data_IF_833477910557
#
_entry.id   IF_833477910557
#
_cell.length_a   1.000
_cell.length_b   1.000
_cell.length_c   1.000
_cell.angle_alpha   90.00
_cell.angle_beta   90.00
_cell.angle_gamma   90.00
#
_symmetry.space_group_name_H-M   'P 1'
#
loop_
_entity.id
_entity.type
_entity.pdbx_description
1 polymer ?
#
# COMPACT_ATOMS: atom_id res chain seq x y z
N UNK A 1 3.59 -12.58 -25.80
CA UNK A 1 2.27 -12.87 -24.92
C UNK A 1 3.30 -12.79 -23.42
N UNK A 2 2.30 -12.47 -22.95
CA UNK A 2 2.34 -12.60 -21.16
C UNK A 2 2.38 -13.33 -20.24
N UNK A 3 3.65 -13.82 -20.22
CA UNK A 3 4.62 -14.89 -19.60
C UNK A 3 3.02 -14.93 -18.05
N UNK A 4 2.41 -15.64 -17.72
CA UNK A 4 1.38 -15.74 -16.67
C UNK A 4 1.60 -16.84 -15.77
N UNK A 5 2.52 -17.08 -15.85
CA UNK A 5 3.54 -18.33 -15.17
C UNK A 5 4.97 -18.46 -14.66
N UNK A 6 5.41 -17.77 -13.99
CA UNK A 6 7.22 -18.28 -13.73
C UNK A 6 7.83 -19.74 -13.70
N UNK A 7 6.87 -20.82 -12.98
CA UNK A 7 7.34 -21.80 -13.38
C UNK A 7 6.28 -22.69 -13.04
N UNK A 8 6.37 -24.01 -13.31
CA UNK A 8 5.15 -24.78 -13.35
C UNK A 8 4.83 -25.95 -11.85
N UNK A 9 6.15 -25.65 -11.71
CA UNK A 9 6.24 -26.06 -9.98
C UNK A 9 5.75 -24.79 -9.05
N UNK A 10 6.05 -23.76 -9.40
CA UNK A 10 5.59 -22.35 -8.57
C UNK A 10 3.88 -22.79 -8.57
N UNK A 11 3.41 -22.80 -9.72
CA UNK A 11 1.89 -23.15 -9.52
C UNK A 11 1.63 -24.50 -8.82
N UNK A 12 2.56 -25.04 -9.01
CA UNK A 12 1.87 -26.66 -8.01
C UNK A 12 2.15 -26.09 -6.77
N UNK A 13 3.16 -25.26 -6.54
CA UNK A 13 3.27 -25.23 -4.74
C UNK A 13 2.73 -24.21 -4.17
N UNK A 14 1.93 -23.06 -5.22
CA UNK A 14 1.62 -21.78 -4.46
C UNK A 14 0.35 -21.33 -5.37
N UNK A 15 -0.33 -22.16 -5.81
CA UNK A 15 -0.89 -21.58 -7.20
C UNK A 15 -0.60 -20.28 -7.94
N UNK A 16 0.31 -20.39 -7.78
CA UNK A 16 1.12 -19.05 -8.91
C UNK A 16 0.77 -18.74 -10.04
N UNK A 17 -1.00 -17.65 -10.36
CA UNK A 17 -0.51 -17.60 -11.98
C UNK A 17 -1.06 -15.82 -12.05
N UNK A 18 -0.15 -15.55 -12.75
CA UNK A 18 -0.32 -13.81 -13.28
C UNK A 18 -1.57 -13.22 -13.67
N UNK A 19 -2.42 -12.92 -13.66
CA UNK A 19 -3.77 -12.06 -14.64
C UNK A 19 -3.17 -11.35 -15.35
N UNK A 20 -3.54 -11.99 -16.96
CA UNK A 20 -3.01 -11.11 -17.97
C UNK A 20 -3.56 -9.19 -18.14
N UNK A 21 -2.93 -8.40 -18.36
CA UNK A 21 -3.21 -6.77 -18.17
C UNK A 21 -4.48 -6.77 -18.74
N UNK A 22 -4.86 -7.59 -19.71
CA UNK A 22 -6.16 -7.04 -20.41
C UNK A 22 -7.39 -7.62 -19.61
N UNK A 23 -7.07 -8.45 -18.26
CA UNK A 23 -8.20 -8.99 -17.58
C UNK A 23 -7.87 -7.69 -16.49
N UNK A 24 -6.35 -7.73 -15.39
CA UNK A 24 -6.52 -6.69 -15.04
C UNK A 24 -7.28 -5.06 -15.28
N UNK A 25 -7.12 -4.60 -16.78
CA UNK A 25 -7.38 -2.98 -16.70
C UNK A 25 -9.22 -3.46 -16.89
N UNK A 26 -9.51 -4.87 -17.49
CA UNK A 26 -11.28 -4.74 -17.62
C UNK A 26 -11.44 -4.98 -15.79
N UNK A 27 -11.05 -5.46 -14.97
CA UNK A 27 -11.54 -5.53 -13.61
C UNK A 27 -11.20 -4.39 -13.27
N UNK A 28 -10.29 -3.85 -13.38
CA UNK A 28 -9.95 -2.02 -12.47
C UNK A 28 -10.89 -0.89 -12.85
N UNK A 29 -11.39 -1.33 -14.27
CA UNK A 29 -12.29 -0.28 -14.67
C UNK A 29 -13.97 -0.62 -14.08
N UNK A 30 -14.11 -1.27 -13.52
CA UNK A 30 -15.61 -2.01 -12.43
C UNK A 30 -15.21 -1.04 -11.15
N UNK A 31 -14.15 -0.10 -10.98
CA UNK A 31 -13.36 0.71 -10.13
C UNK A 31 -13.27 1.93 -10.34
N UNK A 32 -13.47 2.20 -11.65
CA UNK A 32 -12.62 3.39 -12.21
C UNK A 32 -12.18 4.50 -11.34
N UNK A 33 -13.66 4.71 -10.94
CA UNK A 33 -13.63 6.29 -9.87
C UNK A 33 -12.28 6.14 -8.74
N UNK A 34 -12.34 5.07 -8.22
CA UNK A 34 -11.22 4.50 -7.06
C UNK A 34 -9.91 4.75 -7.73
N UNK A 35 -9.66 4.25 -8.89
CA UNK A 35 -8.19 4.35 -9.59
C UNK A 35 -7.70 5.40 -9.61
N UNK A 36 -8.96 5.99 -10.33
CA UNK A 36 -8.57 7.49 -10.75
C UNK A 36 -8.84 8.57 -9.62
N UNK A 37 -8.56 8.72 -8.38
CA UNK A 37 -8.92 9.05 -7.07
C UNK A 37 -7.15 8.91 -6.32
N UNK A 38 -6.49 10.05 -6.36
CA UNK A 38 -5.06 10.05 -6.12
C UNK A 38 -5.31 9.31 -4.67
N UNK A 39 -5.69 9.41 -3.69
CA UNK A 39 -5.99 8.94 -2.40
C UNK A 39 -6.71 7.82 -2.14
N UNK A 40 -7.12 7.07 -3.23
CA UNK A 40 -8.09 6.05 -2.63
C UNK A 40 -7.35 4.68 -2.32
N UNK A 41 -7.24 3.90 -0.94
CA UNK A 41 -6.50 2.74 -0.68
C UNK A 41 -7.05 1.75 -1.45
N UNK A 42 -5.82 1.51 -1.90
CA UNK A 42 -5.77 0.35 -3.02
C UNK A 42 -5.28 -1.04 -1.82
N UNK A 43 -5.63 -2.40 -1.73
CA UNK A 43 -4.44 -3.42 -0.47
C UNK A 43 -4.95 -4.60 -1.65
N UNK A 44 -3.69 -5.42 -1.89
CA UNK A 44 -3.71 -6.62 -3.20
C UNK A 44 -3.09 -7.78 -1.83
N UNK A 45 -4.25 -8.51 -1.12
CA UNK A 45 -3.45 -9.43 -0.58
C UNK A 45 -2.93 -10.50 -1.14
N UNK A 46 -2.77 -10.55 -2.54
CA UNK A 46 -2.03 -11.86 -3.18
C UNK A 46 -1.29 -10.70 -4.51
N UNK A 47 -0.33 -10.17 -4.14
CA UNK A 47 0.01 -8.77 -5.45
C UNK A 47 0.80 -10.11 -6.13
N UNK A 48 1.99 -10.72 -6.14
CA UNK A 48 2.70 -11.15 -6.91
C UNK A 48 3.65 -10.34 -7.40
N UNK A 49 4.17 -10.02 -8.62
CA UNK A 49 4.90 -8.99 -9.38
C UNK A 49 4.47 -8.08 -9.22
N UNK A 50 2.84 -7.40 -8.76
CA UNK A 50 2.67 -6.46 -8.83
C UNK A 50 1.52 -5.62 -10.25
N UNK A 51 0.86 -6.83 -10.61
CA UNK A 51 0.31 -6.41 -12.20
C UNK A 51 -0.99 -5.32 -11.78
N UNK A 52 -2.05 -5.78 -10.83
CA UNK A 52 -2.78 -4.70 -10.58
C UNK A 52 -2.08 -3.57 -9.84
N UNK A 53 -1.53 -3.66 -8.73
CA UNK A 53 -1.03 -2.32 -8.31
C UNK A 53 -0.11 -1.32 -9.18
N UNK A 54 0.60 -2.06 -10.18
CA UNK A 54 1.26 -1.49 -11.31
C UNK A 54 0.05 -0.31 -12.08
N UNK A 55 -1.08 -0.66 -12.61
CA UNK A 55 -1.99 -0.43 -13.38
C UNK A 55 -2.42 0.57 -12.30
N UNK A 56 -3.12 0.15 -10.70
CA UNK A 56 -3.91 1.07 -10.19
C UNK A 56 -2.54 2.43 -10.12
N UNK A 57 -1.21 2.19 -9.97
CA UNK A 57 -0.19 3.16 -9.75
C UNK A 57 -0.03 4.12 -11.11
N UNK A 58 0.01 3.88 -12.31
CA UNK A 58 -0.64 4.07 -13.79
C UNK A 58 -1.48 5.27 -13.93
N UNK A 59 -2.85 4.33 -13.68
CA UNK A 59 -3.58 5.38 -13.28
C UNK A 59 -4.04 6.78 -12.29
N UNK A 60 -3.72 6.11 -11.25
CA UNK A 60 -3.17 8.01 -10.24
C UNK A 60 -2.13 8.94 -10.39
N UNK A 61 -1.10 8.33 -11.36
CA UNK A 61 0.55 9.32 -11.99
C UNK A 61 -0.79 10.05 -12.97
N UNK A 62 -1.20 9.31 -13.47
CA UNK A 62 -1.45 9.70 -14.79
C UNK A 62 -2.94 11.09 -14.41
N UNK A 63 -3.70 10.93 -13.37
CA UNK A 63 -4.45 11.56 -12.56
C UNK A 63 -3.23 13.00 -12.12
N UNK A 64 -2.48 12.57 -11.32
CA UNK A 64 -1.34 13.64 -10.65
C UNK A 64 -0.69 14.61 -12.00
N UNK A 65 -0.24 14.29 -12.97
CA UNK A 65 0.60 14.05 -14.12
C UNK A 65 -0.78 15.55 -14.67
N UNK A 66 -2.14 15.12 -14.83
CA UNK A 66 -2.83 16.16 -15.61
C UNK A 66 -3.77 16.96 -14.79
N UNK A 67 -3.22 17.24 -13.66
CA UNK A 67 -3.75 17.80 -12.41
C UNK A 67 -2.54 18.99 -11.78
N UNK A 68 -1.57 18.28 -11.57
CA UNK A 68 -0.66 18.88 -11.33
C UNK A 68 0.36 19.19 -11.94
N UNK A 69 0.58 19.10 -13.18
CA UNK A 69 1.75 19.20 -13.88
C UNK A 69 2.30 20.87 -13.75
N UNK A 70 4.00 20.80 -13.56
CA UNK A 70 4.17 22.11 -12.71
C UNK A 70 4.36 23.04 -14.31
N UNK A 71 3.58 23.94 -13.38
CA UNK A 71 3.36 25.15 -14.79
C UNK A 71 4.48 26.65 -14.83
N UNK A 72 4.39 26.31 -13.49
CA UNK A 72 5.61 27.41 -13.09
C UNK A 72 7.13 26.96 -12.54
N UNK A 73 7.57 26.18 -12.97
CA UNK A 73 8.52 25.18 -13.09
C UNK A 73 9.21 24.47 -11.51
N UNK A 74 8.09 24.98 -10.40
CA UNK A 74 8.11 23.62 -9.31
C UNK A 74 7.57 22.61 -9.50
N UNK A 75 8.53 21.28 -9.45
CA UNK A 75 7.87 20.02 -9.01
C UNK A 75 6.89 20.12 -7.97
N UNK A 76 7.00 20.83 -6.60
CA UNK A 76 6.31 20.22 -5.52
C UNK A 76 4.77 19.70 -5.29
N UNK A 77 4.11 20.63 -6.38
CA UNK A 77 2.86 19.99 -5.99
C UNK A 77 2.39 18.72 -6.73
N UNK A 78 3.54 18.34 -7.48
CA UNK A 78 3.16 17.23 -8.46
C UNK A 78 3.95 16.25 -7.82
N UNK A 79 4.90 16.19 -6.75
CA UNK A 79 5.86 15.45 -5.87
C UNK A 79 5.18 15.17 -4.72
N UNK A 80 3.69 16.11 -4.00
CA UNK A 80 2.98 16.01 -3.28
C UNK A 80 2.12 14.94 -3.19
N UNK A 81 1.47 15.11 -4.39
CA UNK A 81 0.23 14.24 -5.44
C UNK A 81 0.42 12.60 -5.51
N UNK A 82 1.77 12.76 -6.18
CA UNK A 82 2.43 11.44 -6.87
C UNK A 82 3.00 10.52 -5.26
N UNK A 83 3.40 11.44 -4.16
CA UNK A 83 3.62 10.66 -2.98
C UNK A 83 2.67 9.90 -2.04
N UNK A 84 1.55 10.85 -2.38
CA UNK A 84 0.01 10.31 -1.36
C UNK A 84 -0.37 8.92 -2.59
N UNK A 85 -0.42 9.22 -4.03
CA UNK A 85 -0.52 8.09 -5.12
C UNK A 85 0.26 6.85 -4.64
N UNK A 86 1.39 7.03 -4.25
CA UNK A 86 2.47 5.71 -3.90
C UNK A 86 2.02 4.90 -2.45
N UNK A 87 1.97 6.40 -1.54
CA UNK A 87 1.53 5.88 0.34
C UNK A 87 -0.31 4.91 0.19
N UNK A 88 -0.91 5.46 -1.13
CA UNK A 88 -2.34 4.64 -1.27
C UNK A 88 -2.28 3.28 -1.83
N UNK A 89 -1.17 2.63 -1.99
CA UNK A 89 -0.70 1.06 -2.42
C UNK A 89 -0.34 0.32 -1.75
N UNK A 90 -1.21 -0.74 -1.22
CA UNK A 90 -0.31 -1.34 -0.41
C UNK A 90 -0.62 -2.68 -0.73
N UNK A 91 0.20 -4.00 -0.51
CA UNK A 91 0.19 -5.46 -1.36
C UNK A 91 1.06 -6.27 0.18
N UNK A 92 0.34 -7.85 0.00
CA UNK A 92 0.69 -8.62 0.34
C UNK A 92 1.33 -9.64 -0.71
N UNK A 93 2.88 -10.78 -0.22
CA UNK A 93 2.82 -11.75 -1.04
C UNK A 93 3.45 -12.79 0.11
N UNK A 94 3.61 -14.02 -0.38
CA UNK A 94 3.81 -14.68 0.68
C UNK A 94 5.54 -15.24 0.24
N UNK A 95 5.64 -15.08 -0.90
CA UNK A 95 6.86 -15.17 -1.51
C UNK A 95 7.84 -13.86 -2.00
N UNK A 96 8.92 -14.02 -1.33
CA UNK A 96 9.99 -12.48 -0.98
C UNK A 96 10.18 -12.12 -2.48
N UNK A 97 10.73 -13.14 -3.09
CA UNK A 97 11.27 -12.50 -4.43
C UNK A 97 9.73 -11.54 -5.86
N UNK A 98 8.70 -11.78 -5.31
CA UNK A 98 7.60 -11.28 -6.05
C UNK A 98 7.37 -9.73 -4.67
N UNK A 99 7.63 -9.88 -3.50
CA UNK A 99 7.61 -8.70 -3.20
C UNK A 99 8.72 -7.56 -3.78
N UNK A 100 9.96 -8.32 -3.95
CA UNK A 100 10.92 -7.49 -4.56
C UNK A 100 10.46 -6.57 -6.12
N UNK A 101 10.15 -7.66 -6.60
CA UNK A 101 9.79 -7.28 -8.22
C UNK A 101 8.59 -6.74 -7.73
N UNK A 102 7.78 -6.77 -7.34
CA UNK A 102 6.64 -6.00 -7.16
C UNK A 102 7.28 -4.11 -7.11
N UNK A 103 7.89 -4.14 -5.68
CA UNK A 103 8.39 -3.16 -5.34
C UNK A 103 8.99 -2.21 -6.48
N UNK A 104 10.35 -3.02 -7.25
CA UNK A 104 11.11 -2.74 -8.06
C UNK A 104 9.95 -1.97 -9.24
N UNK A 105 9.22 -2.71 -9.83
CA UNK A 105 7.82 -2.93 -10.81
C UNK A 105 7.45 -1.36 -10.54
N UNK A 106 6.76 -0.87 -9.85
CA UNK A 106 5.97 0.37 -8.88
C UNK A 106 6.79 1.25 -8.85
N UNK A 107 8.36 1.54 -8.28
CA UNK A 107 9.56 2.59 -8.28
C UNK A 107 10.00 2.77 -9.53
N UNK A 108 10.11 1.73 -11.09
CA UNK A 108 10.22 2.21 -12.29
C UNK A 108 9.05 2.84 -12.55
N UNK A 109 7.50 2.26 -12.62
CA UNK A 109 7.11 3.14 -13.38
C UNK A 109 6.50 4.51 -12.52
N UNK A 110 6.96 5.15 -11.33
CA UNK A 110 6.49 6.06 -10.81
C UNK A 110 8.17 6.59 -11.22
N UNK A 111 9.37 6.31 -10.81
CA UNK A 111 10.68 7.26 -11.74
C UNK A 111 10.71 7.63 -12.89
N UNK A 112 10.32 6.97 -13.77
CA UNK A 112 10.20 6.63 -15.07
C UNK A 112 9.18 8.65 -15.84
N UNK A 113 7.81 8.49 -15.01
CA UNK A 113 6.93 9.48 -14.53
C UNK A 113 7.41 10.77 -14.14
N UNK A 114 7.54 10.69 -13.25
CA UNK A 114 8.85 11.32 -11.87
C UNK A 114 10.07 12.47 -13.22
N UNK A 115 11.05 11.24 -13.60
CA UNK A 115 11.97 12.38 -14.33
C UNK A 115 11.33 12.87 -15.56
N UNK A 116 10.56 12.49 -16.31
CA UNK A 116 9.95 12.89 -17.77
C UNK A 116 9.09 13.78 -17.20
N UNK A 117 8.69 14.77 -15.74
CA UNK A 117 7.49 15.42 -15.48
C UNK A 117 8.87 16.69 -14.99
N UNK A 118 9.32 16.51 -14.07
CA UNK A 118 10.37 17.13 -13.33
C UNK A 118 11.74 16.89 -13.46
N UNK A 119 12.26 16.60 -14.72
CA UNK A 119 13.18 16.94 -15.38
C UNK A 119 14.73 16.91 -14.51
N UNK A 120 15.36 17.89 -14.80
CA UNK A 120 16.74 18.39 -14.15
C UNK A 120 16.39 18.73 -12.65
N UNK A 121 14.95 18.96 -11.70
CA UNK A 121 14.77 19.52 -10.86
C UNK A 121 14.03 17.61 -9.63
N UNK A 122 14.14 16.49 -10.15
CA UNK A 122 13.69 15.71 -9.95
C UNK A 122 15.46 15.03 -9.38
N UNK A 123 14.85 14.33 -7.83
CA UNK A 123 15.68 14.15 -7.01
C UNK A 123 15.78 12.78 -6.05
N UNK A 124 17.41 12.83 -6.15
CA UNK A 124 17.41 11.24 -5.64
C UNK A 124 17.21 11.36 -4.09
N UNK A 125 16.65 12.15 -3.20
CA UNK A 125 16.34 11.85 -1.91
C UNK A 125 15.01 12.10 -2.12
N UNK A 126 13.56 12.18 -2.92
CA UNK A 126 12.50 11.68 -3.23
C UNK A 126 12.41 10.60 -3.73
N UNK A 127 13.19 10.09 -4.45
CA UNK A 127 13.36 8.86 -4.81
C UNK A 127 13.70 7.54 -3.77
N UNK A 128 14.87 7.83 -3.19
CA UNK A 128 15.08 7.36 -1.76
C UNK A 128 13.34 6.99 -0.75
N UNK A 129 12.86 8.62 -0.92
CA UNK A 129 11.89 8.31 -0.06
C UNK A 129 10.59 7.29 -0.30
N UNK A 130 10.53 7.52 -1.63
CA UNK A 130 9.15 6.35 -2.70
C UNK A 130 9.37 5.05 -2.46
N UNK A 131 11.41 4.88 -2.50
CA UNK A 131 11.87 3.82 -2.19
C UNK A 131 11.44 3.03 -1.00
N UNK A 132 11.67 3.81 0.24
CA UNK A 132 10.54 3.05 1.20
C UNK A 132 9.75 3.32 1.64
N UNK A 133 8.63 4.60 0.90
CA UNK A 133 7.04 3.83 1.07
C UNK A 133 6.77 2.31 0.88
N UNK A 134 7.59 2.67 -0.32
CA UNK A 134 6.82 1.18 -1.24
C UNK A 134 7.23 0.20 -0.06
N UNK A 135 8.50 -0.04 0.26
CA UNK A 135 9.16 -0.79 1.12
C UNK A 135 8.26 -1.17 2.44
N UNK A 136 7.81 -0.13 2.84
CA UNK A 136 6.91 -0.65 3.92
C UNK A 136 5.13 -0.70 3.77
N UNK A 137 4.52 -0.48 2.10
CA UNK A 137 3.51 -0.90 1.81
C UNK A 137 3.57 -2.60 0.74
N UNK A 138 4.92 -2.30 0.81
CA UNK A 138 4.62 -3.64 -0.11
C UNK A 138 5.54 -5.06 0.59
N UNK A 139 4.75 -6.17 1.21
CA UNK A 139 5.33 -7.02 2.78
C UNK A 139 5.10 -8.17 2.42
N UNK A 140 5.91 -8.45 2.64
CA UNK A 140 6.08 -10.54 2.49
C UNK A 140 5.36 -10.96 3.82
N UNK A 141 4.17 -11.90 3.33
CA UNK A 141 3.16 -12.39 4.48
C UNK A 141 2.42 -13.36 4.05
N UNK A 142 1.94 -13.67 5.00
CA UNK A 142 0.49 -14.44 4.70
C UNK A 142 -0.68 -13.78 4.75
N UNK A 143 -1.47 -13.22 4.11
CA UNK A 143 -2.63 -12.09 3.90
C UNK A 143 -4.02 -12.92 4.49
N UNK A 144 -4.02 -14.50 4.67
CA UNK A 144 -5.03 -15.15 5.10
C UNK A 144 -4.89 -16.15 6.70
N UNK A 145 -3.81 -15.47 7.45
CA UNK A 145 -3.11 -15.54 9.14
C UNK A 145 -2.95 -14.34 9.11
N UNK A 146 -2.88 -13.38 8.19
CA UNK A 146 -2.06 -11.88 8.63
C UNK A 146 -0.97 -11.85 9.58
N UNK A 147 0.16 -13.28 8.94
CA UNK A 147 1.20 -13.23 9.64
C UNK A 147 2.17 -12.75 8.86
N UNK A 148 3.66 -12.50 9.02
CA UNK A 148 4.83 -12.52 8.28
C UNK A 148 5.08 -13.93 8.24
N UNK A 149 5.55 -14.31 7.24
CA UNK A 149 6.42 -15.61 6.80
C UNK A 149 7.98 -15.25 6.81
N UNK A 150 8.74 -16.18 7.22
CA UNK A 150 9.94 -16.75 6.74
C UNK A 150 10.27 -17.12 5.53
N UNK A 151 11.65 -17.80 5.60
CA UNK A 151 12.62 -17.94 4.39
C UNK A 151 12.02 -19.35 3.42
N UNK A 152 11.16 -20.29 4.55
CA UNK A 152 10.35 -21.34 3.81
C UNK A 152 8.98 -20.74 3.42
N UNK A 153 8.11 -19.68 3.78
CA UNK A 153 7.06 -19.34 3.55
C UNK A 153 5.77 -19.69 4.31
N UNK A 154 6.51 -19.97 5.98
CA UNK A 154 5.55 -20.79 6.71
C UNK A 154 5.75 -19.42 7.47
N UNK A 155 3.81 -19.19 8.39
CA UNK A 155 3.73 -18.54 9.20
C UNK A 155 4.75 -17.83 10.54
N UNK A 156 5.52 -16.80 10.80
CA UNK A 156 5.83 -16.64 12.12
C UNK A 156 4.56 -15.86 12.99
N UNK A 157 5.90 -16.01 14.43
CA UNK A 157 4.67 -15.10 15.44
C UNK A 157 4.67 -13.43 14.81
N UNK A 158 5.29 -12.74 14.23
CA UNK A 158 4.72 -11.47 13.93
C UNK A 158 3.60 -11.12 13.13
N UNK A 159 2.64 -10.40 13.49
CA UNK A 159 1.54 -9.69 12.94
C UNK A 159 2.26 -8.97 11.35
N UNK A 160 1.41 -9.09 9.95
CA UNK A 160 1.60 -7.86 9.31
C UNK A 160 1.42 -6.68 10.02
N UNK A 161 1.91 -5.30 9.32
CA UNK A 161 1.98 -4.07 10.42
C UNK A 161 1.96 -3.40 9.02
N UNK A 162 0.61 -2.34 8.92
CA UNK A 162 0.85 -1.71 7.55
C UNK A 162 1.00 -0.10 8.05
N UNK A 163 1.77 0.69 7.13
CA UNK A 163 1.76 2.34 7.84
C UNK A 163 0.50 3.17 7.28
N UNK A 164 0.27 3.93 8.56
CA UNK A 164 -1.27 4.93 7.54
C UNK A 164 -0.33 6.08 7.68
N UNK A 165 -0.50 6.87 5.96
CA UNK A 165 0.37 7.87 5.85
C UNK A 165 -0.73 9.21 6.11
N UNK A 166 -0.24 10.34 6.29
CA UNK A 166 -0.77 12.04 6.75
C UNK A 166 -0.37 12.44 6.29
N UNK A 167 -1.03 13.56 5.97
CA UNK A 167 -0.52 14.82 5.78
C UNK A 167 -1.62 16.19 6.72
N UNK A 168 -1.37 16.12 7.66
CA UNK A 168 -2.16 16.39 9.00
C UNK A 168 -2.39 17.83 8.39
N UNK A 169 -1.24 18.32 8.29
CA UNK A 169 -1.08 20.10 7.77
C UNK A 169 -1.62 20.38 6.29
N UNK A 170 -2.20 19.36 5.70
CA UNK A 170 -1.96 19.64 4.17
C UNK A 170 -0.85 20.58 3.37
N UNK A 171 0.72 20.27 3.94
CA UNK A 171 1.56 21.03 3.57
C UNK A 171 3.08 19.41 2.83
N UNK A 172 4.33 20.42 3.58
CA UNK A 172 5.13 18.80 3.57
C UNK A 172 5.61 18.14 4.16
N UNK A 173 4.45 18.28 5.41
CA UNK A 173 5.10 17.04 6.80
C UNK A 173 4.30 15.81 6.52
N UNK A 174 4.39 14.97 6.58
CA UNK A 174 3.72 13.21 6.86
C UNK A 174 3.78 12.95 8.12
N UNK A 175 2.83 12.83 8.57
CA UNK A 175 2.66 11.57 9.80
C UNK A 175 2.69 10.21 9.18
N UNK A 176 3.32 9.06 10.00
CA UNK A 176 3.17 7.99 9.76
C UNK A 176 2.93 6.89 11.48
N UNK A 177 1.76 6.05 11.26
CA UNK A 177 1.11 5.56 12.27
C UNK A 177 0.82 4.13 11.45
N UNK A 178 1.69 3.35 12.79
CA UNK A 178 1.86 1.90 12.20
C UNK A 178 0.91 0.70 12.74
N UNK A 179 0.08 0.13 12.15
CA UNK A 179 -1.26 -0.67 12.54
C UNK A 179 -1.16 -1.91 12.29
N UNK A 180 -2.09 -3.26 12.88
CA UNK A 180 -1.76 -4.54 12.59
C UNK A 180 -2.93 -4.60 11.54
N UNK A 181 -2.37 -5.41 10.44
CA UNK A 181 -3.66 -5.81 9.53
C UNK A 181 -4.88 -6.34 9.60
N UNK A 182 -4.72 -7.52 10.70
CA UNK A 182 -5.97 -8.08 11.17
C UNK A 182 -6.53 -6.97 12.13
N UNK A 183 -6.74 -5.94 12.73
CA UNK A 183 -7.22 -4.80 13.65
C UNK A 183 -7.83 -3.98 12.15
N UNK A 184 -7.09 -3.62 11.20
CA UNK A 184 -7.79 -2.98 10.24
C UNK A 184 -8.94 -3.22 9.06
N UNK A 185 -8.86 -4.65 9.25
CA UNK A 185 -9.45 -5.36 8.78
C UNK A 185 -10.63 -5.61 9.08
N UNK A 186 -11.27 -5.93 10.92
CA UNK A 186 -12.46 -6.20 11.74
C UNK A 186 -13.06 -4.62 11.31
N UNK A 187 -12.16 -3.37 11.93
CA UNK A 187 -12.81 -2.42 11.56
C UNK A 187 -14.40 -2.23 10.41
N UNK A 188 -13.38 -2.64 9.04
CA UNK A 188 -14.28 -2.52 7.54
C UNK A 188 -15.51 -4.12 7.93
N UNK A 189 -15.10 -4.57 8.80
CA UNK A 189 -16.17 -6.08 8.90
C UNK A 189 -18.12 -5.59 9.31
N UNK A 190 -17.51 -4.84 10.10
CA UNK A 190 -18.75 -4.56 11.37
C UNK A 190 -19.83 -3.86 10.70
N UNK A 191 -19.90 -3.14 9.60
CA UNK A 191 -21.13 -2.46 9.31
C UNK A 191 -22.08 -3.41 8.84
N UNK A 192 -21.69 -4.66 8.49
CA UNK A 192 -23.16 -6.12 7.97
C UNK A 192 -23.51 -7.20 8.75
N UNK A 193 -22.63 -7.30 9.86
CA UNK A 193 -23.31 -8.38 10.75
C UNK A 193 -22.95 -8.19 12.33
N UNK A 194 -23.76 -7.54 12.80
CA UNK A 194 -24.22 -7.32 13.92
C UNK A 194 -24.76 -8.38 14.69
N UNK A 195 -25.17 -9.56 13.75
CA UNK A 195 -26.00 -11.17 14.66
C UNK A 195 -24.91 -12.20 14.03
N UNK A 196 -23.58 -11.86 13.88
CA UNK A 196 -22.81 -13.59 13.44
C UNK A 196 -21.57 -13.52 14.86
N UNK A 197 -21.68 -12.54 15.59
CA UNK A 197 -20.77 -12.68 16.87
C UNK A 197 -20.79 -13.95 17.76
N UNK A 198 -20.22 -15.01 16.82
CA UNK A 198 -19.89 -16.33 18.01
C UNK A 198 -19.62 -15.56 19.30
N UNK A 199 -20.42 -16.12 20.62
CA UNK A 199 -20.16 -16.03 21.58
C UNK A 199 -19.26 -17.22 22.18
N UNK A 200 -18.41 -17.88 21.37
CA UNK A 200 -17.46 -18.94 21.74
C UNK A 200 -16.07 -18.39 20.53
N UNK A 201 -15.92 -17.27 19.91
CA UNK A 201 -14.40 -17.41 19.99
C UNK A 201 -13.77 -16.58 21.53
N UNK A 202 -13.17 -17.35 21.37
CA UNK A 202 -12.06 -17.03 22.62
C UNK A 202 -11.15 -15.74 22.73
N UNK A 203 -11.22 -15.44 21.38
CA UNK A 203 -9.95 -13.93 20.83
C UNK A 203 -11.42 -12.77 21.18
N UNK A 204 -11.20 -13.16 22.80
CA UNK A 204 -11.48 -11.78 23.19
C UNK A 204 -11.15 -10.56 22.30
N UNK A 205 -11.89 -9.21 21.86
CA UNK A 205 -11.46 -8.51 21.42
C UNK A 205 -10.16 -7.24 22.03
N UNK A 206 -9.10 -7.70 21.74
CA UNK A 206 -8.14 -7.08 22.64
C UNK A 206 -7.68 -5.29 22.98
N UNK A 207 -9.08 -5.39 23.59
CA UNK A 207 -9.11 -3.81 23.70
C UNK A 207 -7.85 -2.81 23.84
N UNK A 208 -6.57 -3.42 24.13
CA UNK A 208 -5.58 -2.66 24.54
C UNK A 208 -4.96 -2.42 22.71
N UNK A 209 -5.36 -2.99 21.19
CA UNK A 209 -5.51 -2.54 20.27
C UNK A 209 -6.57 -1.51 19.56
N UNK A 210 -7.45 -1.01 20.21
CA UNK A 210 -8.53 -0.39 20.12
C UNK A 210 -8.70 0.93 21.59
N UNK A 211 -8.67 2.40 20.45
CA UNK A 211 -9.19 3.38 21.25
C UNK A 211 -10.83 4.18 20.93
N UNK A 212 -10.99 4.80 22.20
CA UNK A 212 -12.03 5.67 21.74
C UNK A 212 -12.52 6.65 20.81
N UNK A 213 -12.55 6.84 19.73
CA UNK A 213 -12.91 8.34 19.04
C UNK A 213 -13.09 9.60 20.02
N UNK A 214 -12.36 10.41 19.81
CA UNK A 214 -12.96 11.50 20.97
C UNK A 214 -13.77 12.59 20.29
N UNK A 215 -14.40 12.31 19.24
CA UNK A 215 -15.16 12.87 18.81
C UNK A 215 -16.81 12.09 17.94
N UNK A 216 -16.63 10.84 17.41
CA UNK A 216 -17.52 10.05 17.41
C UNK A 216 -17.71 8.88 18.55
N UNK A 217 -17.18 9.19 19.64
CA UNK A 217 -17.29 7.98 20.81
C UNK A 217 -17.46 6.27 19.69
N UNK A 218 -16.78 5.99 18.77
CA UNK A 218 -16.90 4.94 18.41
C UNK A 218 -15.18 4.17 18.64
N UNK A 219 -15.23 2.90 18.46
CA UNK A 219 -14.11 2.36 18.90
C UNK A 219 -13.57 2.30 17.60
N UNK A 220 -11.98 2.28 17.46
CA UNK A 220 -11.16 3.19 16.57
C UNK A 220 -9.69 2.01 16.57
N UNK A 221 -9.22 1.53 15.34
CA UNK A 221 -7.90 0.95 15.68
C UNK A 221 -6.63 1.76 16.07
N UNK A 222 -6.43 1.82 17.24
CA UNK A 222 -5.35 2.08 18.05
C UNK A 222 -4.07 1.82 17.40
N UNK A 223 -3.17 2.92 16.90
CA UNK A 223 -1.64 2.58 16.44
C UNK A 223 -0.56 1.78 17.47
N UNK A 224 0.11 0.67 16.99
CA UNK A 224 1.02 0.21 17.56
C UNK A 224 1.98 1.11 17.83
N UNK A 225 2.56 2.10 16.35
CA UNK A 225 3.49 3.10 17.32
C UNK A 225 2.89 4.14 15.87
N UNK A 226 3.67 5.52 16.63
CA UNK A 226 3.31 6.68 16.08
C UNK A 226 4.67 6.90 15.74
N UNK A 227 5.29 7.86 14.82
CA UNK A 227 6.04 8.52 14.42
C UNK A 227 6.64 10.25 14.35
N UNK A 228 7.01 10.47 14.71
CA UNK A 228 7.11 12.46 14.60
C UNK A 228 6.60 12.87 13.31
N UNK A 229 6.34 14.03 13.22
CA UNK A 229 6.18 14.69 11.81
C UNK A 229 7.53 14.89 11.14
N UNK A 230 7.68 14.42 9.62
CA UNK A 230 8.74 14.55 8.79
C UNK A 230 8.34 15.06 7.91
N UNK A 231 9.62 16.04 7.13
CA UNK A 231 9.07 16.63 5.70
C UNK A 231 9.18 15.15 4.78
N UNK A 232 8.35 15.07 3.58
CA UNK A 232 8.17 14.04 2.91
C UNK A 232 9.11 13.39 2.17
N UNK A 233 10.33 14.25 1.98
CA UNK A 233 11.80 13.74 1.08
C UNK A 233 12.63 13.25 2.21
N UNK A 234 12.13 13.10 3.78
CA UNK A 234 13.40 12.80 4.70
C UNK A 234 12.84 11.73 4.76
N UNK A 235 11.35 10.72 4.89
CA UNK A 235 10.71 9.80 5.51
C UNK A 235 11.56 8.71 5.22
N UNK A 236 12.77 8.66 4.42
CA UNK A 236 13.49 7.31 4.71
C UNK A 236 14.18 7.70 6.29
N UNK A 237 14.18 8.26 6.87
CA UNK A 237 14.91 8.70 8.11
C UNK A 237 13.88 8.22 9.29
N UNK A 238 13.02 7.72 8.93
CA UNK A 238 11.86 7.37 10.01
C UNK A 238 12.44 5.86 10.28
N UNK A 239 13.47 5.87 11.17
CA UNK A 239 13.61 3.90 11.56
C UNK A 239 13.14 4.19 13.02
#
# INVERSE_FOLDING_TARGET
MDQQIKSKQRVADHGEVFTAEREVNAMLDLVKQETERIDSTFLEPACGDGNFLAEILRRKLAVVKREYFPRRGSCHDYELQAMKAVMSIYGVDILQDNVDACRERLFQIFDAEYTAVCKSQASDAYRSAIRYVLSQNILCGNALSMMRVDLLGDDTDEFIIFPEWSFPRNDSMVKRRDFRLDVLLKENNDEENYDSFSLFDDDAMNLDLWEEDPETKELIPKPIKEYPLIHYRRIAEHE
#
